data_IF_216392259369
#
_entry.id   IF_216392259369
#
_cell.length_a   1.000
_cell.length_b   1.000
_cell.length_c   1.000
_cell.angle_alpha   90.00
_cell.angle_beta   90.00
_cell.angle_gamma   90.00
#
_symmetry.space_group_name_H-M   'P 1'
#
loop_
_entity.id
_entity.type
_entity.pdbx_description
1 polymer ?
#
# COMPACT_ATOMS: atom_id res chain seq x y z
N UNK A 1 5.35 15.09 -5.88
CA UNK A 1 6.48 14.36 -4.90
C UNK A 1 7.23 15.95 -4.41
N UNK A 2 7.62 16.17 -5.97
CA UNK A 2 9.18 17.06 -6.16
C UNK A 2 8.47 18.45 -5.75
N UNK A 3 7.19 18.99 -6.08
CA UNK A 3 6.41 20.44 -5.76
C UNK A 3 5.63 19.98 -4.11
N UNK A 4 5.41 18.89 -3.90
CA UNK A 4 4.43 19.15 -2.59
C UNK A 4 5.60 18.99 -1.85
N UNK A 5 7.07 18.47 -1.83
CA UNK A 5 7.72 18.29 -0.76
C UNK A 5 8.57 19.83 -0.64
N UNK A 6 8.39 20.86 -1.97
CA UNK A 6 8.89 22.02 -1.57
C UNK A 6 7.99 23.07 -0.93
N UNK A 7 6.83 22.80 -1.18
CA UNK A 7 5.52 23.86 -0.48
C UNK A 7 5.35 23.24 0.49
N UNK A 8 4.93 21.99 0.49
CA UNK A 8 4.33 21.77 2.44
C UNK A 8 5.48 21.11 3.09
N UNK A 9 6.66 21.09 2.64
CA UNK A 9 8.03 20.41 3.54
C UNK A 9 7.37 18.94 4.10
N UNK A 10 8.71 18.42 4.68
CA UNK A 10 8.17 16.83 5.32
C UNK A 10 7.86 17.59 6.54
N UNK A 11 7.55 16.62 7.37
CA UNK A 11 7.08 16.45 9.07
C UNK A 11 8.26 16.49 10.05
N UNK A 12 8.64 17.30 10.78
CA UNK A 12 9.76 17.07 11.98
C UNK A 12 10.27 15.57 11.37
N UNK A 13 11.45 15.63 12.37
CA UNK A 13 12.05 13.84 11.84
C UNK A 13 11.88 13.23 10.91
N UNK A 14 10.97 13.56 9.44
CA UNK A 14 10.39 12.90 8.68
C UNK A 14 11.77 13.19 7.30
N UNK A 15 12.62 12.92 7.08
CA UNK A 15 13.49 12.63 5.68
C UNK A 15 13.26 12.66 4.33
N UNK A 16 12.04 11.89 4.08
CA UNK A 16 11.23 11.74 2.70
C UNK A 16 10.07 11.16 3.33
N UNK A 17 9.15 11.67 2.59
CA UNK A 17 7.97 11.48 2.03
C UNK A 17 7.46 10.33 1.61
N UNK A 18 6.54 9.03 1.86
CA UNK A 18 6.24 7.45 1.24
C UNK A 18 5.21 7.72 0.44
N UNK A 19 5.03 7.12 -0.37
CA UNK A 19 3.76 6.81 -0.86
C UNK A 19 3.10 5.56 -0.92
N UNK A 20 1.87 5.46 -0.15
CA UNK A 20 0.94 4.78 0.08
C UNK A 20 -0.28 4.58 -0.34
N UNK A 21 -0.42 3.37 -0.56
CA UNK A 21 -1.76 2.83 -0.80
C UNK A 21 -2.29 1.60 0.04
N UNK A 22 -3.70 1.15 0.07
CA UNK A 22 -4.36 0.25 0.64
C UNK A 22 -4.37 -1.31 -0.59
N UNK A 23 -4.02 -2.23 -0.70
CA UNK A 23 -4.20 -3.11 -1.67
C UNK A 23 -4.59 -4.31 -1.03
N UNK A 24 -5.41 -5.05 -1.73
CA UNK A 24 -6.64 -6.04 -1.34
C UNK A 24 -5.85 -6.89 -0.98
N UNK A 25 -6.36 -8.02 0.13
CA UNK A 25 -5.99 -8.82 0.41
C UNK A 25 -7.13 -9.78 0.61
N UNK A 26 -6.82 -11.61 1.13
CA UNK A 26 -8.02 -12.15 1.60
C UNK A 26 -9.27 -12.05 2.50
N UNK A 27 -7.76 -11.26 3.62
CA UNK A 27 -8.94 -11.01 4.61
C UNK A 27 -8.87 -9.17 5.07
N UNK A 28 -8.91 -8.48 3.82
CA UNK A 28 -9.82 -7.42 3.76
C UNK A 28 -8.44 -6.20 2.65
N UNK A 29 -7.68 -5.40 3.52
CA UNK A 29 -6.35 -4.75 3.23
C UNK A 29 -5.17 -4.40 3.70
N UNK A 30 -4.14 -4.24 3.18
CA UNK A 30 -2.55 -3.82 3.34
C UNK A 30 -2.01 -2.95 3.21
N UNK A 31 -2.06 -1.80 3.85
CA UNK A 31 -1.37 -0.70 3.33
C UNK A 31 0.46 -1.03 2.99
N UNK A 32 0.40 -1.01 1.48
CA UNK A 32 2.09 -1.15 0.99
C UNK A 32 2.92 0.51 1.26
N UNK A 33 3.91 0.69 1.42
CA UNK A 33 4.45 1.79 1.40
C UNK A 33 6.36 0.78 0.81
N UNK A 34 7.24 1.59 0.44
CA UNK A 34 6.52 2.77 -0.56
C UNK A 34 6.55 2.35 -1.95
N UNK A 35 5.76 3.44 -2.88
CA UNK A 35 5.16 2.60 -4.36
C UNK A 35 5.89 3.34 -5.38
N UNK A 36 7.22 3.85 -5.22
CA UNK A 36 8.16 4.83 -5.82
C UNK A 36 7.74 6.30 -5.72
N UNK A 37 7.99 7.13 -4.51
CA UNK A 37 8.28 8.16 -4.12
C UNK A 37 9.95 7.99 -3.94
N UNK A 38 10.36 7.09 -3.78
CA UNK A 38 11.87 7.01 -3.53
C UNK A 38 12.57 5.44 -3.79
N UNK A 39 12.94 5.63 -5.07
CA UNK A 39 13.79 4.45 -5.63
C UNK A 39 14.81 3.55 -4.46
N UNK A 40 15.37 4.34 -3.86
CA UNK A 40 16.60 3.78 -3.28
C UNK A 40 16.41 4.60 -1.76
N UNK A 41 16.24 3.70 -0.80
CA UNK A 41 16.32 3.86 0.36
C UNK A 41 17.12 3.25 1.66
N UNK A 42 17.52 4.19 2.32
CA UNK A 42 18.19 3.28 3.22
C UNK A 42 17.33 3.02 4.15
N UNK A 43 17.90 2.08 5.47
CA UNK A 43 17.42 1.30 6.58
C UNK A 43 16.56 2.17 7.52
N UNK A 44 16.93 3.47 7.99
CA UNK A 44 16.08 4.46 8.55
C UNK A 44 15.05 4.84 8.02
N UNK A 45 15.32 5.29 6.82
CA UNK A 45 14.00 5.65 5.66
C UNK A 45 12.85 4.41 5.77
N UNK A 46 13.32 3.29 5.76
CA UNK A 46 12.25 2.07 5.58
C UNK A 46 12.01 1.60 7.08
N UNK A 47 12.43 2.15 8.22
CA UNK A 47 12.10 2.36 9.68
C UNK A 47 10.83 3.71 9.51
N UNK A 48 11.00 4.43 8.80
CA UNK A 48 10.08 5.71 9.07
C UNK A 48 9.14 5.42 7.87
N UNK A 49 9.14 4.92 7.35
CA UNK A 49 7.90 4.45 6.66
C UNK A 49 6.80 3.53 7.24
N UNK A 50 7.76 2.16 7.87
CA UNK A 50 7.52 1.34 9.07
C UNK A 50 6.32 2.72 10.23
N UNK A 51 7.00 3.36 10.69
CA UNK A 51 6.56 4.03 11.96
C UNK A 51 5.03 5.04 11.34
N UNK A 52 5.27 5.70 10.21
CA UNK A 52 3.98 6.32 9.28
C UNK A 52 3.05 4.95 8.83
N UNK A 53 3.35 3.88 8.12
CA UNK A 53 2.32 3.40 7.88
C UNK A 53 1.58 2.31 9.12
N UNK A 54 2.30 2.48 10.12
CA UNK A 54 1.00 1.87 11.39
C UNK A 54 0.33 3.24 11.97
N UNK A 55 0.96 4.07 11.99
CA UNK A 55 0.07 5.45 12.17
C UNK A 55 -1.31 5.52 11.22
N UNK A 56 -0.84 5.49 10.11
CA UNK A 56 -1.65 5.75 9.31
C UNK A 56 -2.67 4.45 9.39
N UNK A 57 -2.55 3.00 9.45
CA UNK A 57 -3.18 2.06 9.69
C UNK A 57 -3.84 2.13 10.90
N UNK A 58 -3.41 2.56 12.20
CA UNK A 58 -4.83 3.23 13.10
C UNK A 58 -5.25 3.81 13.39
N UNK A 59 -5.11 5.17 12.45
CA UNK A 59 -5.98 6.19 11.70
C UNK A 59 -7.12 5.51 11.39
N UNK A 60 -7.27 4.69 10.21
CA UNK A 60 -7.93 3.94 9.65
C UNK A 60 -8.82 2.90 10.28
N UNK A 61 -8.85 2.10 11.79
CA UNK A 61 -9.10 1.60 12.67
C UNK A 61 -8.58 0.56 12.81
N UNK A 62 -7.38 0.42 12.56
CA UNK A 62 -6.38 -0.86 12.79
C UNK A 62 -5.68 -0.88 14.75
N UNK A 63 -6.27 -0.97 15.35
CA UNK A 63 -5.23 -1.04 16.30
C UNK A 63 -4.32 -1.79 16.46
N UNK A 64 -2.72 -1.53 17.00
CA UNK A 64 -1.75 -1.90 16.74
C UNK A 64 -1.70 -2.86 15.25
N UNK A 65 -1.24 -2.18 14.44
CA UNK A 65 -0.87 -2.79 13.20
C UNK A 65 -0.35 -3.48 13.28
N UNK A 66 -0.47 -4.88 12.86
CA UNK A 66 1.34 -5.86 11.96
C UNK A 66 1.70 -5.57 10.89
N UNK A 67 3.17 -4.85 11.45
CA UNK A 67 4.37 -4.28 10.61
C UNK A 67 5.16 -5.46 9.77
N UNK A 68 4.95 -5.37 8.49
CA UNK A 68 6.25 -6.21 8.34
C UNK A 68 7.08 -5.42 7.22
N UNK A 69 8.43 -6.17 7.11
CA UNK A 69 9.23 -5.82 5.80
C UNK A 69 8.93 -6.34 4.93
N UNK A 70 8.83 -6.04 3.63
CA UNK A 70 8.89 -7.05 2.35
C UNK A 70 10.25 -7.87 2.10
N UNK A 71 10.45 -9.02 2.20
CA UNK A 71 11.54 -9.50 1.74
C UNK A 71 11.72 -10.49 0.67
N UNK A 72 12.29 -10.87 0.41
CA UNK A 72 13.01 -12.34 -0.54
C UNK A 72 12.59 -13.46 0.22
N UNK A 73 12.26 -14.02 1.37
CA UNK A 73 11.93 -14.82 2.08
C UNK A 73 11.88 -14.17 3.99
N UNK A 74 11.21 -15.34 4.42
CA UNK A 74 10.76 -15.00 5.70
C UNK A 74 12.40 -15.54 6.80
N UNK A 75 13.33 -15.45 6.72
CA UNK A 75 14.43 -16.30 6.87
C UNK A 75 14.95 -14.99 7.45
N UNK A 76 16.25 -14.89 8.71
CA UNK A 76 16.92 -13.38 8.88
C UNK A 76 17.85 -13.31 8.04
N UNK A 77 18.09 -14.24 7.94
CA UNK A 77 19.26 -14.68 6.93
C UNK A 77 19.10 -13.85 5.43
N UNK A 78 17.67 -13.39 5.03
CA UNK A 78 17.22 -13.33 3.33
C UNK A 78 17.31 -12.04 3.89
N UNK A 79 17.17 -11.19 2.42
CA UNK A 79 17.56 -10.02 1.93
C UNK A 79 18.71 -9.18 2.09
N UNK A 80 18.75 -7.94 1.26
CA UNK A 80 19.89 -7.26 1.03
C UNK A 80 20.30 -6.26 2.64
N UNK A 81 21.43 -5.90 2.46
CA UNK A 81 21.99 -5.59 4.21
C UNK A 81 20.71 -4.41 4.30
N UNK A 82 20.39 -3.67 3.56
CA UNK A 82 19.43 -2.52 3.99
C UNK A 82 18.27 -2.58 5.07
N UNK A 83 17.79 -3.89 4.44
CA UNK A 83 16.21 -4.72 4.84
C UNK A 83 16.39 -5.09 6.37
N UNK A 84 18.05 -5.86 6.49
CA UNK A 84 18.10 -6.67 7.58
C UNK A 84 18.20 -5.50 8.91
N UNK A 85 18.90 -4.31 8.52
CA UNK A 85 19.36 -3.29 9.36
C UNK A 85 18.39 -2.53 9.56
N UNK A 86 16.82 -2.37 9.12
CA UNK A 86 15.78 -1.96 9.13
C UNK A 86 15.01 -2.93 9.92
N UNK A 87 15.27 -4.30 9.85
CA UNK A 87 14.61 -4.94 10.87
C UNK A 87 14.94 -5.15 12.46
N UNK A 88 16.77 -4.93 12.56
CA UNK A 88 17.22 -4.36 13.63
C UNK A 88 16.49 -3.15 14.61
N UNK A 89 16.30 -1.84 13.86
CA UNK A 89 16.12 -1.10 14.11
C UNK A 89 14.54 -1.29 14.68
N UNK A 90 13.75 -1.64 13.30
CA UNK A 90 12.11 -2.00 14.06
C UNK A 90 12.12 -2.78 15.41
N UNK A 91 12.52 -3.80 15.49
CA UNK A 91 12.72 -5.03 16.10
C UNK A 91 13.30 -4.13 18.11
N UNK A 92 13.96 -2.65 17.62
CA UNK A 92 14.55 -2.23 19.32
C UNK A 92 13.36 -1.15 18.95
N UNK A 93 12.23 -0.98 18.39
CA UNK A 93 11.42 0.48 18.38
C UNK A 93 10.15 -0.16 19.53
N UNK A 94 10.15 0.74 20.35
CA UNK A 94 9.16 1.03 21.24
C UNK A 94 7.22 0.88 20.27
N UNK A 95 6.72 0.56 20.46
CA UNK A 95 5.02 1.01 19.90
C UNK A 95 5.11 0.81 18.94
N UNK A 96 5.36 -0.33 17.75
CA UNK A 96 4.90 -0.72 16.48
C UNK A 96 5.05 -2.38 16.60
N UNK A 97 4.47 -3.00 16.48
CA UNK A 97 4.15 -4.01 16.60
C UNK A 97 4.85 -4.71 15.01
N UNK A 98 6.09 -5.16 15.04
CA UNK A 98 6.39 -5.15 13.84
C UNK A 98 6.99 -7.12 14.05
N UNK A 99 6.53 -7.54 12.85
CA UNK A 99 6.06 -9.09 13.29
C UNK A 99 7.41 -9.77 12.01
N UNK A 100 8.36 -9.22 11.75
CA UNK A 100 9.83 -9.43 10.41
C UNK A 100 9.27 -9.27 9.57
N UNK A 101 9.70 -10.48 8.57
CA UNK A 101 9.59 -10.32 7.16
C UNK A 101 8.59 -11.03 7.09
N UNK A 102 7.83 -10.78 5.11
CA UNK A 102 7.00 -11.49 4.61
C UNK A 102 7.68 -11.30 3.06
N UNK A 103 7.25 -12.34 2.63
CA UNK A 103 7.39 -12.76 0.82
C UNK A 103 6.11 -11.64 0.34
N UNK A 104 5.96 -11.61 -1.04
CA UNK A 104 5.23 -10.94 -2.01
C UNK A 104 4.06 -11.25 -1.89
N UNK A 105 3.48 -12.85 -1.74
CA UNK A 105 1.99 -13.69 -1.41
C UNK A 105 1.80 -13.50 -0.54
N UNK A 106 2.82 -13.07 0.58
CA UNK A 106 2.12 -12.61 2.26
C UNK A 106 1.20 -11.72 2.03
N UNK A 107 1.52 -10.92 1.55
CA UNK A 107 0.72 -9.39 1.40
C UNK A 107 -0.59 -9.79 1.02
N UNK A 108 -0.64 -10.61 -0.55
CA UNK A 108 -2.23 -10.95 -0.51
C UNK A 108 -2.87 -11.99 0.43
N UNK A 109 -1.91 -12.94 1.06
CA UNK A 109 -2.58 -13.78 2.23
C UNK A 109 -3.11 -13.13 3.67
N UNK A 110 -2.46 -11.73 3.63
CA UNK A 110 -3.19 -10.53 4.45
C UNK A 110 -2.49 -11.14 5.42
N UNK A 111 -0.91 -11.19 5.61
CA UNK A 111 -0.33 -11.35 6.90
C UNK A 111 0.10 -10.10 8.09
N UNK A 112 0.11 -8.78 6.94
CA UNK A 112 0.30 -7.88 7.80
C UNK A 112 -0.69 -6.69 7.52
N UNK A 113 -0.97 -6.56 8.14
CA UNK A 113 -1.57 -5.13 7.88
C UNK A 113 -0.83 -3.87 7.47
N UNK A 114 0.47 -3.38 7.51
CA UNK A 114 1.04 -2.17 6.92
C UNK A 114 2.45 -3.31 6.36
N UNK A 115 2.91 -3.36 5.16
CA UNK A 115 4.48 -3.62 4.75
C UNK A 115 4.98 -2.56 3.98
N UNK A 116 6.41 -2.67 4.00
CA UNK A 116 7.42 -1.86 4.12
C UNK A 116 8.01 -2.34 3.09
N UNK A 117 8.90 -1.42 1.77
CA UNK A 117 9.36 -1.96 1.00
C UNK A 117 10.05 -0.57 0.87
N UNK A 118 10.95 -0.57 -0.33
CA UNK A 118 11.66 0.93 -1.01
C UNK A 118 10.53 0.51 -2.33
N UNK A 119 10.79 1.83 -3.11
CA UNK A 119 10.20 2.41 -4.24
C UNK A 119 10.04 1.21 -5.03
N UNK A 120 11.33 1.27 -5.65
CA UNK A 120 11.34 -0.13 -6.67
C UNK A 120 10.70 -0.88 -6.78
N UNK A 121 10.66 -1.71 -4.82
CA UNK A 121 10.42 -2.64 -5.25
C UNK A 121 8.72 -3.07 -5.23
N UNK A 122 8.27 -1.92 -4.36
CA UNK A 122 6.68 -1.51 -4.06
C UNK A 122 6.59 -1.41 -5.01
N UNK A 123 6.66 -0.22 -6.30
CA UNK A 123 6.22 -0.04 -7.72
C UNK A 123 6.01 -1.27 -8.27
N UNK A 124 7.29 -1.97 -8.76
CA UNK A 124 7.25 -3.43 -9.54
C UNK A 124 6.17 -4.56 -8.89
N UNK A 125 5.61 -4.72 -7.39
CA UNK A 125 5.01 -5.52 -7.21
C UNK A 125 3.81 -4.96 -7.05
N UNK A 126 3.76 -3.59 -6.75
CA UNK A 126 2.03 -3.11 -7.23
C UNK A 126 1.84 -3.38 -9.03
N UNK A 127 2.68 -2.88 -9.92
CA UNK A 127 1.95 -2.95 -11.31
C UNK A 127 2.12 -4.53 -11.93
N UNK A 128 3.22 -5.23 -11.05
CA UNK A 128 2.97 -6.42 -11.74
C UNK A 128 1.39 -7.22 -10.58
N UNK A 129 0.83 -6.99 -10.16
CA UNK A 129 -0.44 -7.44 -9.15
C UNK A 129 -1.89 -7.18 -10.01
N UNK A 130 -1.38 -5.45 -10.14
CA UNK A 130 -2.66 -4.61 -11.34
C UNK A 130 -2.79 -5.64 -12.46
N UNK A 131 -1.39 -5.63 -13.40
CA UNK A 131 -1.26 -6.72 -14.77
C UNK A 131 -1.74 -7.64 -14.68
N UNK A 132 -1.31 -8.62 -13.66
CA UNK A 132 -1.83 -10.53 -13.52
C UNK A 132 -3.48 -10.55 -13.03
N UNK A 133 -3.76 -8.77 -11.78
CA UNK A 133 -5.32 -9.37 -12.10
C UNK A 133 -5.82 -8.84 -13.34
N UNK A 134 -5.46 -7.65 -14.42
CA UNK A 134 -6.01 -7.64 -15.43
C UNK A 134 -6.04 -8.43 -16.71
N UNK A 135 -5.18 -9.44 -16.53
CA UNK A 135 -5.23 -10.44 -17.50
C UNK A 135 -5.86 -11.67 -17.04
N UNK A 136 -5.92 -11.82 -15.76
CA UNK A 136 -6.94 -12.81 -15.23
C UNK A 136 -8.03 -12.58 -15.70
N UNK A 137 -8.81 -11.30 -15.58
CA UNK A 137 -9.95 -10.95 -15.42
C UNK A 137 -10.32 -11.11 -17.39
N UNK A 138 -9.50 -10.60 -18.37
CA UNK A 138 -9.70 -10.77 -19.43
C UNK A 138 -9.51 -11.93 -19.64
N UNK A 139 -9.14 -12.88 -19.44
CA UNK A 139 -9.23 -14.48 -19.55
C UNK A 139 -10.06 -15.01 -19.36
N UNK A 140 -10.73 -14.26 -18.08
CA UNK A 140 -12.30 -15.12 -17.98
C UNK A 140 -13.42 -14.23 -18.62
N UNK A 141 -13.12 -13.39 -19.06
CA UNK A 141 -14.09 -12.70 -20.06
C UNK A 141 -14.19 -13.94 -21.18
N UNK A 142 -12.92 -13.53 -21.74
CA UNK A 142 -12.84 -14.61 -22.98
C UNK A 142 -13.28 -16.08 -23.31
N UNK A 143 -13.33 -16.77 -21.66
CA UNK A 143 -13.85 -17.80 -22.19
C UNK A 143 -14.91 -17.97 -21.86
N UNK A 144 -16.11 -17.05 -21.09
CA UNK A 144 -17.28 -17.22 -21.32
C UNK A 144 -17.69 -16.74 -22.61
N UNK A 145 -17.14 -16.16 -23.12
CA UNK A 145 -17.71 -15.59 -24.84
C UNK A 145 -17.24 -16.91 -25.75
N UNK A 146 -16.68 -17.55 -25.62
CA UNK A 146 -15.84 -18.39 -26.53
C UNK A 146 -16.80 -19.31 -27.51
N UNK A 147 -18.23 -19.55 -26.63
CA UNK A 147 -19.49 -20.64 -27.06
C UNK A 147 -20.71 -20.44 -26.87
N UNK A 148 -21.86 -20.84 -26.96
CA UNK A 148 -22.94 -20.91 -27.07
C UNK A 148 -23.12 -20.82 -25.63
N UNK A 149 -22.79 -22.45 -24.65
CA UNK A 149 -22.72 -23.09 -23.78
C UNK A 149 -22.11 -22.16 -22.27
N UNK A 150 -20.73 -21.58 -22.77
CA UNK A 150 -19.72 -21.19 -22.49
C UNK A 150 -21.17 -19.22 -21.96
N UNK A 151 -21.64 -18.86 -22.71
CA UNK A 151 -22.30 -17.81 -22.91
C UNK A 151 -23.17 -17.90 -21.94
N UNK A 152 -24.10 -18.75 -22.21
CA UNK A 152 -25.00 -19.23 -21.04
C UNK A 152 -24.61 -19.47 -19.74
N UNK A 153 -23.41 -20.48 -19.67
CA UNK A 153 -22.78 -20.16 -17.97
C UNK A 153 -22.74 -18.84 -16.97
N UNK A 154 -21.69 -18.04 -18.07
CA UNK A 154 -21.47 -16.69 -18.17
C UNK A 154 -22.84 -15.86 -17.66
N UNK A 155 -23.86 -15.84 -18.37
CA UNK A 155 -24.83 -14.97 -17.97
C UNK A 155 -25.57 -15.62 -16.63
N UNK A 156 -25.58 -17.07 -16.18
CA UNK A 156 -25.69 -17.04 -14.55
C UNK A 156 -24.46 -16.76 -13.58
N UNK A 157 -23.45 -17.17 -14.30
CA UNK A 157 -22.26 -16.36 -13.54
C UNK A 157 -21.85 -14.96 -13.42
N UNK A 158 -22.47 -14.31 -14.14
CA UNK A 158 -22.41 -12.73 -14.56
C UNK A 158 -22.28 -11.79 -13.11
N UNK A 159 -23.40 -11.80 -12.29
CA UNK A 159 -23.47 -11.19 -10.75
C UNK A 159 -21.94 -11.50 -10.29
N UNK A 160 -21.77 -12.76 -9.81
CA UNK A 160 -20.42 -12.95 -9.65
C UNK A 160 -19.05 -12.76 -10.35
N UNK A 161 -18.68 -12.94 -11.16
CA UNK A 161 -18.17 -12.02 -12.20
C UNK A 161 -17.87 -10.46 -12.14
N UNK A 162 -19.19 -9.92 -11.77
CA UNK A 162 -18.59 -8.49 -12.05
C UNK A 162 -18.69 -7.99 -10.41
N UNK A 163 -18.72 -9.26 -9.42
CA UNK A 163 -18.67 -8.32 -8.01
C UNK A 163 -17.04 -8.94 -8.17
N UNK A 164 -16.30 -10.12 -8.67
CA UNK A 164 -14.74 -10.19 -8.72
C UNK A 164 -14.36 -9.29 -9.86
N UNK A 165 -14.76 -8.93 -10.82
CA UNK A 165 -14.28 -7.56 -11.60
C UNK A 165 -13.69 -6.46 -10.82
N UNK A 166 -14.75 -5.99 -9.65
CA UNK A 166 -14.96 -5.22 -9.27
C UNK A 166 -14.25 -5.07 -7.96
N UNK A 167 -13.67 -6.63 -7.33
CA UNK A 167 -12.97 -6.26 -6.38
C UNK A 167 -11.45 -6.23 -6.86
N UNK A 168 -11.03 -6.94 -8.23
CA UNK A 168 -9.98 -6.75 -8.63
C UNK A 168 -9.69 -5.47 -9.74
N UNK A 169 -10.24 -4.63 -9.87
CA UNK A 169 -10.17 -3.38 -10.76
C UNK A 169 -9.16 -2.00 -9.87
N UNK A 170 -8.07 -1.97 -10.69
CA UNK A 170 -7.67 -1.03 -9.55
C UNK A 170 -7.88 0.41 -9.60
N UNK A 171 -9.02 0.39 -10.39
CA UNK A 171 -9.59 2.14 -10.59
C UNK A 171 -10.02 2.23 -8.83
N UNK A 172 -10.68 1.47 -8.23
CA UNK A 172 -11.23 1.65 -7.23
C UNK A 172 -10.40 1.42 -5.57
N UNK A 173 -8.94 1.39 -6.07
CA UNK A 173 -7.66 1.75 -5.47
C UNK A 173 -6.70 3.23 -5.39
N UNK A 174 -7.11 3.58 -6.23
CA UNK A 174 -6.95 5.00 -7.10
C UNK A 174 -6.48 5.91 -6.19
N UNK A 175 -5.59 7.01 -6.22
CA UNK A 175 -5.26 7.77 -4.82
C UNK A 175 -4.21 7.86 -3.75
N UNK A 176 -2.87 6.90 -4.35
CA UNK A 176 -1.84 7.04 -3.27
C UNK A 176 -1.93 7.69 -2.73
N UNK A 177 -1.66 8.02 -1.43
CA UNK A 177 -1.32 9.07 -0.28
C UNK A 177 -0.04 9.16 -0.23
N UNK A 178 0.69 10.66 -0.11
CA UNK A 178 1.84 11.19 0.11
C UNK A 178 2.27 11.30 1.60
N UNK A 179 2.97 9.81 3.05
CA UNK A 179 2.54 10.56 4.36
C UNK A 179 4.25 11.06 4.52
N UNK A 180 3.91 11.67 5.59
CA UNK A 180 5.28 12.55 5.90
C UNK A 180 5.36 13.79 5.31
N UNK A 181 4.18 14.26 4.93
CA UNK A 181 4.17 15.46 4.40
C UNK A 181 3.60 16.48 5.78
N UNK A 182 3.24 17.74 5.72
CA UNK A 182 3.08 19.00 6.89
C UNK A 182 1.46 18.90 6.16
N UNK A 183 1.32 18.52 4.94
CA UNK A 183 -0.21 18.71 3.80
C UNK A 183 -0.74 16.76 3.76
N UNK A 184 -2.02 16.74 3.07
CA UNK A 184 -2.45 15.77 2.67
C UNK A 184 -2.14 16.10 1.14
N UNK A 185 -1.51 14.96 0.81
CA UNK A 185 -0.97 15.27 -1.00
C UNK A 185 -2.12 13.41 -1.27
N UNK A 186 -2.40 13.12 -2.10
CA UNK A 186 -3.03 12.22 -2.96
C UNK A 186 -2.80 12.59 -4.02
N UNK A 187 -2.37 11.04 -4.65
CA UNK A 187 -1.72 10.89 -6.22
C UNK A 187 -2.30 9.96 -6.96
N UNK A 188 -3.34 11.00 -8.09
CA UNK A 188 -4.05 9.89 -9.03
C UNK A 188 -3.06 9.01 -9.99
N UNK A 189 -3.77 7.96 -10.56
CA UNK A 189 -2.60 8.03 -11.55
C UNK A 189 -3.83 8.85 -13.18
N UNK A 190 -2.61 8.58 -13.85
CA UNK A 190 -2.72 9.64 -15.27
C UNK A 190 -3.86 9.57 -16.32
N UNK A 191 -4.06 8.11 -16.12
CA UNK A 191 -5.15 7.29 -16.79
C UNK A 191 -6.42 7.17 -16.57
N UNK A 192 -6.36 7.72 -14.51
CA UNK A 192 -7.50 7.64 -13.93
C UNK A 192 -8.77 7.81 -14.90
N UNK A 193 -10.42 6.86 -14.95
CA UNK A 193 -11.27 7.85 -15.09
C UNK A 193 -11.84 8.51 -13.96
N UNK A 194 -13.01 8.83 -14.13
CA UNK A 194 -14.60 9.47 -13.18
C UNK A 194 -14.19 8.43 -11.65
N UNK A 195 -14.21 7.08 -11.63
CA UNK A 195 -14.21 6.19 -10.54
C UNK A 195 -13.13 6.21 -10.16
N UNK A 196 -12.00 6.58 -10.64
CA UNK A 196 -10.58 6.40 -10.21
C UNK A 196 -10.31 7.95 -9.33
N UNK A 197 -10.48 9.03 -10.42
CA UNK A 197 -10.54 10.06 -9.49
C UNK A 197 -11.92 9.99 -8.27
N UNK A 198 -13.02 10.03 -8.17
CA UNK A 198 -14.03 10.12 -7.37
C UNK A 198 -13.24 8.86 -6.15
N UNK A 199 -12.53 8.00 -6.42
CA UNK A 199 -11.87 7.36 -5.05
C UNK A 199 -10.67 7.57 -4.56
N UNK A 200 -9.72 8.53 -5.21
CA UNK A 200 -8.57 9.85 -4.76
C UNK A 200 -9.39 10.54 -4.28
N UNK A 201 -10.03 11.47 -4.46
CA UNK A 201 -11.19 12.59 -3.69
C UNK A 201 -11.12 11.95 -2.52
N UNK A 202 -12.27 10.33 -2.52
CA UNK A 202 -12.50 9.61 -1.28
C UNK A 202 -11.59 9.53 -0.33
N UNK A 203 -10.60 9.01 -1.18
CA UNK A 203 -9.41 9.00 0.56
C UNK A 203 -8.61 10.36 0.82
N UNK A 204 -8.36 11.01 -0.02
CA UNK A 204 -8.57 12.66 0.64
C UNK A 204 -9.26 13.29 1.63
N UNK A 205 -10.73 12.82 1.56
CA UNK A 205 -12.00 13.30 2.16
C UNK A 205 -11.66 12.27 3.65
N UNK A 206 -11.02 11.26 3.83
CA UNK A 206 -11.19 10.01 5.10
C UNK A 206 -9.40 10.81 6.14
N UNK A 207 -8.71 10.77 4.90
CA UNK A 207 -7.16 11.89 5.80
C UNK A 207 -7.44 13.29 6.33
N UNK A 208 -8.43 13.55 5.69
CA UNK A 208 -8.68 15.02 6.09
C UNK A 208 -9.65 14.53 7.48
N UNK A 209 -10.66 14.04 7.53
CA UNK A 209 -11.30 13.33 8.72
C UNK A 209 -10.39 13.07 9.47
N UNK A 210 -9.85 12.52 9.63
CA UNK A 210 -8.50 11.39 10.64
C UNK A 210 -7.50 12.38 10.81
N UNK A 211 -7.59 13.98 10.67
CA UNK A 211 -6.58 14.65 10.85
C UNK A 211 -4.89 13.94 10.64
N UNK A 212 -4.78 13.11 9.58
CA UNK A 212 -3.77 12.14 9.59
C UNK A 212 -2.09 13.09 9.59
N UNK A 213 -1.87 13.87 9.01
CA UNK A 213 -0.48 14.57 9.63
C UNK A 213 -0.35 15.29 10.81
N UNK A 214 -1.13 15.58 11.46
CA UNK A 214 -1.40 15.74 12.94
C UNK A 214 -1.15 14.81 14.03
N UNK A 215 -1.65 13.55 13.51
CA UNK A 215 -1.52 12.23 14.26
C UNK A 215 -0.33 11.80 13.79
N UNK A 216 0.07 11.77 13.13
CA UNK A 216 1.47 11.55 12.37
C UNK A 216 2.48 12.35 13.54
N UNK A 217 2.44 13.51 13.15
CA UNK A 217 3.50 14.73 14.00
C UNK A 217 3.39 13.91 15.29
N UNK A 218 2.59 13.90 15.71
CA UNK A 218 2.39 13.79 17.13
C UNK A 218 2.98 12.00 18.11
N UNK A 219 2.79 11.24 16.78
CA UNK A 219 3.43 9.91 17.59
C UNK A 219 4.91 9.77 16.37
N UNK A 220 5.16 10.51 15.82
CA UNK A 220 6.87 10.47 15.09
C UNK A 220 7.71 11.66 16.68
N UNK A 221 7.13 12.46 17.44
CA UNK A 221 7.77 12.70 18.37
C UNK A 221 8.37 11.91 19.34
N UNK A 222 7.47 10.59 19.55
CA UNK A 222 7.39 9.63 20.63
C UNK A 222 8.08 8.81 19.97
N UNK A 223 8.69 8.40 18.97
CA UNK A 223 9.37 7.28 18.29
C UNK A 223 10.32 7.15 17.43
N UNK A 224 10.92 8.27 17.24
CA UNK A 224 11.80 9.13 16.28
C UNK A 224 12.64 9.61 17.46
#
# INVERSE_FOLDING_TARGET
MALSRYLLKTLPGIDRPAMVTAVPTQGGYCHLLDLGANVDCSAEHLYQFAVMGAVAAEALGKPQPRVALLNVGTEDIKGNQQVKLASTLLEQARGINYIGYIEGDGLYRGLADVVVCDGFVGNILLKSSEGLAAMVVSRLEELFASSLSAKAIGLVAMPLLRRLRSELTPSRYNGASFLGLQGIVVKSHGSAGEEGIKSALRRALIEIRENLPQRLHGRLEDLL
#
